data_IF_790273144570
#
_entry.id   IF_790273144570
#
_cell.length_a   1.000
_cell.length_b   1.000
_cell.length_c   1.000
_cell.angle_alpha   90.00
_cell.angle_beta   90.00
_cell.angle_gamma   90.00
#
_symmetry.space_group_name_H-M   'P 1'
#
loop_
_entity.id
_entity.type
_entity.pdbx_description
1 polymer ?
#
# COMPACT_ATOMS: atom_id res chain seq x y z
N UNK A 1 -7.36 7.42 -14.01
CA UNK A 1 -5.82 6.75 -13.69
C UNK A 1 -5.20 6.86 -15.22
N UNK A 2 -3.92 7.98 -15.22
CA UNK A 2 -3.08 7.92 -16.16
C UNK A 2 -2.16 6.86 -16.00
N UNK A 3 -2.15 6.03 -17.29
CA UNK A 3 -1.22 5.00 -17.43
C UNK A 3 0.47 5.24 -17.61
N UNK A 4 0.94 5.41 -16.17
CA UNK A 4 2.20 5.77 -16.02
C UNK A 4 3.22 5.15 -17.16
N UNK A 5 2.87 4.12 -17.61
CA UNK A 5 3.84 3.24 -18.86
C UNK A 5 2.86 2.93 -20.25
N UNK A 6 4.21 3.59 -20.67
CA UNK A 6 3.51 3.28 -22.28
C UNK A 6 3.23 1.67 -22.43
N UNK A 7 2.49 1.51 -23.55
CA UNK A 7 1.65 -0.05 -23.81
C UNK A 7 3.27 -0.71 -24.43
N UNK A 8 3.95 0.21 -25.35
CA UNK A 8 4.78 -0.64 -26.11
C UNK A 8 6.77 -0.86 -24.86
N UNK A 9 6.53 -0.10 -23.93
CA UNK A 9 7.97 -0.38 -23.26
C UNK A 9 7.93 -1.44 -22.65
N UNK A 10 9.26 -2.08 -23.05
CA UNK A 10 10.00 -3.37 -22.29
C UNK A 10 9.93 -4.22 -21.09
N UNK A 11 9.93 -4.87 -20.66
CA UNK A 11 9.31 -5.77 -19.56
C UNK A 11 10.37 -4.73 -18.34
N UNK A 12 11.69 -5.14 -19.40
CA UNK A 12 12.75 -4.32 -17.88
C UNK A 12 12.62 -3.13 -17.57
N UNK A 13 12.28 -2.05 -18.91
CA UNK A 13 11.97 -0.70 -19.10
C UNK A 13 10.85 -0.49 -17.95
N UNK A 14 9.69 -1.22 -17.83
CA UNK A 14 8.44 -1.34 -16.72
C UNK A 14 8.84 -1.39 -15.55
N UNK A 15 9.66 -2.61 -15.24
CA UNK A 15 10.09 -3.35 -14.13
C UNK A 15 11.15 -2.33 -13.70
N UNK A 16 11.90 -1.00 -13.56
CA UNK A 16 13.37 -0.69 -13.49
C UNK A 16 12.41 1.06 -13.38
N UNK A 17 11.40 1.22 -14.47
CA UNK A 17 10.43 2.62 -14.16
C UNK A 17 9.91 2.34 -12.55
N UNK A 18 9.49 1.34 -12.27
CA UNK A 18 8.51 1.17 -11.16
C UNK A 18 9.28 0.81 -10.00
N UNK A 19 10.58 0.34 -10.20
CA UNK A 19 11.49 0.53 -9.05
C UNK A 19 11.72 1.82 -8.22
N UNK A 20 11.90 2.41 -9.55
CA UNK A 20 12.57 3.81 -9.15
C UNK A 20 11.54 4.76 -8.46
N UNK A 21 10.32 4.70 -9.11
CA UNK A 21 9.55 5.19 -8.39
C UNK A 21 8.66 4.72 -6.95
N UNK A 22 9.35 3.30 -6.29
CA UNK A 22 8.98 3.18 -4.85
C UNK A 22 10.03 3.55 -4.25
N UNK A 23 11.49 3.81 -4.68
CA UNK A 23 12.39 4.39 -4.52
C UNK A 23 11.66 5.45 -4.11
N UNK A 24 11.35 6.49 -4.69
CA UNK A 24 10.60 8.15 -4.06
C UNK A 24 9.71 8.07 -3.46
N UNK A 25 8.47 7.16 -3.70
CA UNK A 25 7.81 7.19 -2.84
C UNK A 25 7.99 6.78 -1.17
N UNK A 26 9.08 5.80 -1.28
CA UNK A 26 9.63 5.04 0.36
C UNK A 26 10.00 6.36 0.70
N UNK A 27 10.75 7.21 -0.26
CA UNK A 27 11.53 8.65 0.73
C UNK A 27 11.08 9.82 1.11
N UNK A 28 9.41 9.95 0.49
CA UNK A 28 8.73 10.66 0.81
C UNK A 28 7.90 10.23 1.75
N UNK A 29 7.37 9.10 2.04
CA UNK A 29 6.66 8.53 3.49
C UNK A 29 8.09 8.65 4.25
N UNK A 30 9.38 8.24 4.59
CA UNK A 30 10.13 8.53 5.23
C UNK A 30 10.26 9.94 5.88
N UNK A 31 10.22 10.99 4.98
CA UNK A 31 10.17 12.02 5.84
C UNK A 31 9.23 12.94 6.25
N UNK A 32 8.02 12.68 5.68
CA UNK A 32 6.53 12.55 6.46
C UNK A 32 6.17 12.08 8.02
N UNK A 33 6.67 10.77 7.89
CA UNK A 33 6.95 9.73 9.56
C UNK A 33 7.86 11.09 10.25
N UNK A 34 9.16 11.33 9.69
CA UNK A 34 10.13 11.95 10.62
C UNK A 34 9.58 13.27 11.42
N UNK A 35 8.88 13.95 10.05
CA UNK A 35 8.28 15.03 10.40
C UNK A 35 7.41 15.32 11.11
N UNK A 36 6.93 14.29 11.66
CA UNK A 36 5.62 14.17 12.92
C UNK A 36 4.08 14.90 12.23
N UNK A 37 4.28 15.26 11.36
CA UNK A 37 2.73 15.86 10.78
C UNK A 37 1.96 15.27 11.06
N UNK A 38 1.94 13.50 10.96
CA UNK A 38 0.61 12.86 11.02
C UNK A 38 0.25 12.65 12.48
N UNK A 39 0.63 13.21 13.22
CA UNK A 39 0.14 12.95 15.29
C UNK A 39 -0.58 14.16 14.89
N UNK A 40 -0.60 15.65 15.02
CA UNK A 40 -0.84 16.55 15.20
C UNK A 40 -1.97 17.30 14.53
N UNK A 41 -1.62 17.25 12.98
CA UNK A 41 -2.77 17.93 12.17
C UNK A 41 -4.15 17.46 12.62
N UNK A 42 -4.30 16.14 11.95
CA UNK A 42 -5.31 15.41 12.46
C UNK A 42 -6.25 15.39 13.58
N UNK A 43 -5.37 15.42 14.48
CA UNK A 43 -6.39 15.45 16.08
C UNK A 43 -6.62 16.69 16.15
N UNK A 44 -6.36 17.41 16.42
CA UNK A 44 -6.30 18.95 16.25
C UNK A 44 -7.64 19.58 14.90
N UNK A 45 -7.88 19.27 13.66
CA UNK A 45 -8.91 19.36 12.88
C UNK A 45 -10.08 18.76 12.98
N UNK A 46 -9.76 17.68 13.27
CA UNK A 46 -11.24 16.31 13.87
C UNK A 46 -11.33 16.96 15.42
N UNK A 47 -10.76 17.55 15.92
CA UNK A 47 -11.33 18.23 17.68
C UNK A 47 -12.19 19.41 17.41
N UNK A 48 -11.60 20.30 15.79
CA UNK A 48 -12.45 21.40 15.50
C UNK A 48 -13.47 21.13 14.95
N UNK A 49 -14.27 20.17 14.86
CA UNK A 49 -15.01 19.81 13.96
C UNK A 49 -15.98 19.24 15.32
N UNK A 50 -16.27 20.34 16.06
CA UNK A 50 -17.50 19.71 17.36
C UNK A 50 -18.55 19.49 16.66
N UNK A 51 -19.40 19.97 15.54
CA UNK A 51 -20.66 19.98 15.01
C UNK A 51 -20.57 18.63 14.39
N UNK A 52 -21.49 17.51 14.85
CA UNK A 52 -22.10 16.20 14.31
C UNK A 52 -22.93 16.13 13.17
N UNK A 53 -23.04 17.21 12.79
CA UNK A 53 -23.85 17.36 11.24
C UNK A 53 -23.61 17.18 10.21
N UNK A 54 -22.24 17.31 9.50
CA UNK A 54 -21.55 17.47 8.74
C UNK A 54 -20.88 16.41 7.92
N UNK A 55 -20.50 15.24 9.34
CA UNK A 55 -19.44 14.05 9.07
C UNK A 55 -19.99 13.06 8.61
N UNK A 56 -19.83 12.92 7.07
CA UNK A 56 -20.30 11.93 6.03
C UNK A 56 -19.03 11.29 5.53
N UNK A 57 -18.29 12.56 4.83
CA UNK A 57 -17.02 12.45 4.01
C UNK A 57 -15.60 12.30 4.50
N UNK A 58 -16.22 13.61 5.82
CA UNK A 58 -14.63 13.94 6.54
C UNK A 58 -14.02 12.86 7.71
N UNK A 59 -14.11 11.78 7.65
CA UNK A 59 -13.50 10.32 8.63
C UNK A 59 -12.90 9.91 7.74
N UNK A 60 -12.83 9.66 6.84
CA UNK A 60 -11.20 9.24 5.83
C UNK A 60 -10.13 9.83 6.04
N UNK A 61 -9.19 9.57 6.33
CA UNK A 61 -7.62 9.76 6.01
C UNK A 61 -7.62 9.94 5.14
N UNK A 62 -7.50 10.84 4.09
CA UNK A 62 -7.52 10.95 3.00
C UNK A 62 -5.86 10.73 2.30
N UNK A 63 -4.82 11.18 3.24
CA UNK A 63 -3.71 10.61 3.23
C UNK A 63 -3.23 9.00 2.88
N UNK A 64 -3.83 8.47 3.92
CA UNK A 64 -3.96 6.88 3.86
C UNK A 64 -4.65 6.50 2.84
N UNK A 65 -5.86 7.18 2.45
CA UNK A 65 -6.46 6.49 0.88
C UNK A 65 -6.01 6.61 -0.32
N UNK A 66 -4.84 7.47 -0.42
CA UNK A 66 -3.98 8.02 -1.34
C UNK A 66 -2.73 7.13 -0.94
N UNK A 67 -1.92 6.45 0.09
CA UNK A 67 -0.91 5.76 0.14
C UNK A 67 -1.76 3.99 0.08
N UNK A 68 -2.70 4.13 0.38
CA UNK A 68 -3.28 2.88 0.48
C UNK A 68 -3.66 2.61 -1.39
N UNK A 69 -4.21 3.32 -2.15
CA UNK A 69 -4.23 2.96 -3.46
C UNK A 69 -2.92 2.68 -3.81
N UNK A 70 -2.37 3.89 -3.83
CA UNK A 70 -1.03 3.79 -4.20
C UNK A 70 0.06 2.38 -3.87
N UNK A 71 -0.21 1.49 -3.08
CA UNK A 71 -0.04 0.11 -2.19
C UNK A 71 -0.78 -0.44 -3.32
N UNK A 72 -2.31 -0.46 -3.27
CA UNK A 72 -2.97 -1.60 -4.03
C UNK A 72 -2.39 -1.55 -5.57
N UNK A 73 -2.06 -0.20 -6.05
CA UNK A 73 -1.53 -0.36 -7.65
C UNK A 73 -0.47 -0.70 -7.99
N UNK A 74 0.56 -1.03 -6.99
CA UNK A 74 2.05 -2.01 -7.44
C UNK A 74 1.72 -3.19 -6.51
N UNK A 75 0.85 -3.55 -6.14
CA UNK A 75 0.32 -4.86 -5.70
C UNK A 75 -0.24 -5.42 -6.82
N UNK A 76 -0.81 -4.73 -7.73
CA UNK A 76 -1.76 -5.20 -8.99
C UNK A 76 -0.50 -5.04 -9.92
N UNK A 77 0.59 -4.45 -9.76
CA UNK A 77 1.45 -4.15 -10.83
C UNK A 77 2.55 -5.26 -10.47
N UNK A 78 3.29 -5.94 -9.69
CA UNK A 78 4.01 -7.46 -9.33
C UNK A 78 3.26 -8.47 -9.61
N UNK A 79 1.94 -8.62 -9.66
CA UNK A 79 1.35 -10.18 -9.88
C UNK A 79 0.37 -9.86 -11.22
N UNK A 80 0.63 -8.82 -12.37
CA UNK A 80 0.57 -8.47 -13.37
C UNK A 80 2.26 -9.07 -13.95
N UNK A 81 2.83 -8.49 -13.51
CA UNK A 81 4.19 -8.89 -14.11
C UNK A 81 5.06 -10.45 -13.89
N UNK A 82 4.32 -10.90 -12.79
CA UNK A 82 4.65 -12.05 -11.89
C UNK A 82 3.95 -13.20 -12.98
N UNK A 83 2.79 -12.83 -13.27
CA UNK A 83 1.66 -13.90 -14.87
C UNK A 83 2.79 -13.84 -15.82
N UNK A 84 3.17 -12.98 -15.80
CA UNK A 84 3.81 -12.87 -17.18
C UNK A 84 5.09 -13.67 -17.62
N UNK A 85 5.55 -13.07 -16.38
CA UNK A 85 7.03 -13.93 -16.18
C UNK A 85 6.61 -15.13 -15.92
N UNK A 86 5.88 -15.55 -15.23
CA UNK A 86 5.69 -17.13 -14.97
C UNK A 86 5.33 -17.84 -16.70
N UNK A 87 4.85 -17.29 -17.96
CA UNK A 87 4.29 -17.49 -19.09
C UNK A 87 5.57 -17.20 -19.47
N UNK A 88 6.54 -17.22 -19.34
CA UNK A 88 8.21 -16.73 -20.24
C UNK A 88 8.76 -17.74 -19.74
N UNK A 89 8.78 -18.08 -18.74
CA UNK A 89 9.48 -18.94 -17.46
C UNK A 89 9.13 -20.22 -17.80
N UNK A 90 8.26 -20.63 -18.03
CA UNK A 90 7.40 -22.14 -17.79
C UNK A 90 7.43 -22.74 -19.76
N UNK A 91 7.98 -21.83 -20.78
CA UNK A 91 8.34 -22.05 -21.60
C UNK A 91 9.93 -22.09 -22.08
N UNK A 92 10.23 -21.99 -21.02
CA UNK A 92 11.76 -22.33 -20.68
C UNK A 92 12.50 -23.33 -20.62
N UNK A 93 11.68 -24.27 -20.20
CA UNK A 93 12.01 -25.32 -18.85
C UNK A 93 12.73 -24.78 -17.67
N UNK A 94 12.77 -26.19 -16.35
CA UNK A 94 12.94 -26.66 -15.64
C UNK A 94 13.83 -26.06 -14.21
N UNK A 95 13.89 -24.18 -14.46
CA UNK A 95 14.44 -23.81 -13.11
C UNK A 95 12.83 -23.80 -11.97
N UNK A 96 13.36 -25.00 -11.24
CA UNK A 96 12.51 -24.87 -10.30
C UNK A 96 12.83 -23.69 -9.02
N UNK A 97 14.13 -23.46 -8.61
CA UNK A 97 13.64 -22.09 -8.29
C UNK A 97 12.82 -21.11 -8.33
N UNK A 98 12.68 -20.80 -9.87
CA UNK A 98 12.18 -19.31 -10.16
C UNK A 98 10.98 -19.97 -9.78
N UNK A 99 10.13 -20.72 -10.26
CA UNK A 99 8.65 -21.11 -9.98
C UNK A 99 8.42 -20.50 -8.52
N UNK A 100 9.11 -20.97 -7.30
CA UNK A 100 8.98 -20.78 -6.14
C UNK A 100 8.62 -19.81 -6.28
N UNK A 101 10.01 -18.56 -6.51
CA UNK A 101 10.16 -16.87 -5.78
C UNK A 101 8.89 -16.31 -6.74
N UNK A 102 8.23 -16.66 -8.12
CA UNK A 102 7.32 -16.09 -8.45
C UNK A 102 5.99 -16.38 -7.44
N UNK A 103 5.36 -17.34 -6.95
CA UNK A 103 4.28 -17.98 -6.53
C UNK A 103 4.75 -17.10 -4.91
N UNK A 104 6.43 -16.83 -4.15
CA UNK A 104 6.30 -16.14 -3.02
C UNK A 104 5.85 -14.58 -3.10
N UNK A 105 6.51 -14.00 -4.29
CA UNK A 105 6.03 -12.81 -5.12
C UNK A 105 4.41 -12.33 -5.44
N UNK A 106 3.73 -13.87 -5.71
CA UNK A 106 1.97 -13.32 -5.74
C UNK A 106 1.46 -13.51 -4.77
N UNK A 107 1.79 -14.39 -3.31
CA UNK A 107 1.00 -14.37 -2.62
C UNK A 107 1.55 -12.83 -1.49
N UNK A 108 2.69 -12.62 -1.60
CA UNK A 108 3.07 -11.62 -1.16
C UNK A 108 2.54 -10.32 -1.39
N UNK A 109 2.22 -9.94 -2.85
CA UNK A 109 1.17 -9.01 -2.64
C UNK A 109 -0.30 -9.55 -2.85
N UNK A 110 -0.78 -10.78 -2.81
CA UNK A 110 -1.92 -10.28 -2.31
C UNK A 110 -2.27 -10.24 -0.87
N UNK A 111 -1.35 -10.92 -0.01
CA UNK A 111 -1.26 -10.41 1.10
C UNK A 111 -1.10 -9.17 1.52
N UNK A 112 -0.70 -8.19 0.90
CA UNK A 112 -0.99 -6.62 0.87
C UNK A 112 -2.46 -6.11 1.13
N UNK A 113 -3.05 -7.14 -0.70
CA UNK A 113 -4.31 -6.56 -0.39
C UNK A 113 -5.40 -6.91 0.43
N UNK A 114 -5.03 -8.14 1.04
CA UNK A 114 -5.97 -8.68 2.09
C UNK A 114 -5.32 -8.26 3.10
N UNK A 115 -4.74 -7.67 3.63
CA UNK A 115 -4.20 -6.22 5.12
C UNK A 115 -5.03 -4.79 4.81
N UNK A 116 -5.27 -4.79 3.10
CA UNK A 116 -5.94 -2.86 3.01
C UNK A 116 -7.51 -3.03 3.64
N UNK A 117 -7.70 -4.35 3.01
CA UNK A 117 -9.51 -4.75 3.13
C UNK A 117 -9.80 -4.61 4.83
N UNK A 118 -8.92 -5.42 5.38
CA UNK A 118 -9.01 -5.89 6.64
C UNK A 118 -9.15 -4.17 7.32
N UNK A 119 -7.69 -3.91 7.40
CA UNK A 119 -7.66 -2.15 7.66
C UNK A 119 -9.20 -1.22 7.49
N UNK A 120 -9.96 -1.21 6.01
CA UNK A 120 -11.33 -0.37 5.66
C UNK A 120 -12.39 -0.82 6.39
N UNK A 121 -12.50 -2.22 6.67
CA UNK A 121 -13.60 -2.93 7.29
C UNK A 121 -13.50 -2.60 9.23
N UNK A 122 -12.16 -2.93 9.63
CA UNK A 122 -11.78 -2.42 10.89
C UNK A 122 -11.96 -1.19 11.31
N UNK A 123 -11.27 0.03 10.33
CA UNK A 123 -11.49 1.35 10.86
C UNK A 123 -12.75 1.70 10.44
N UNK A 124 -13.47 1.14 9.71
CA UNK A 124 -15.26 1.56 9.24
C UNK A 124 -15.93 1.24 10.51
N UNK A 125 -15.60 0.34 11.34
CA UNK A 125 -16.39 -0.19 12.87
C UNK A 125 -15.98 0.56 13.64
N UNK A 126 -14.09 0.94 14.06
CA UNK A 126 -13.90 1.42 14.76
C UNK A 126 -14.89 3.21 14.48
N UNK A 127 -14.89 3.41 13.50
CA UNK A 127 -15.37 4.81 13.34
C UNK A 127 -17.15 5.16 13.49
N UNK A 128 -17.84 4.17 13.59
CA UNK A 128 -18.71 3.79 13.94
C UNK A 128 -18.94 4.20 15.14
N UNK A 129 -18.18 2.94 16.21
CA UNK A 129 -18.15 3.09 17.38
C UNK A 129 -18.20 4.59 18.16
N UNK A 130 -16.72 5.21 17.75
CA UNK A 130 -16.94 6.27 18.20
C UNK A 130 -17.67 7.51 17.88
N UNK A 131 -18.48 7.12 16.54
CA UNK A 131 -19.92 8.24 16.40
C UNK A 131 -20.69 7.52 16.99
N UNK A 132 -21.08 6.23 17.84
CA UNK A 132 -22.26 6.17 18.48
C UNK A 132 -21.92 6.79 20.08
N UNK A 133 -20.66 6.42 20.47
CA UNK A 133 -20.02 7.62 21.53
C UNK A 133 -18.90 8.06 21.76
N UNK A 134 -19.51 9.95 21.41
CA UNK A 134 -18.10 10.41 20.91
C UNK A 134 -17.29 11.12 22.19
N UNK A 135 -17.78 10.66 23.77
CA UNK A 135 -16.97 11.24 24.76
C UNK A 135 -16.43 9.81 25.20
N UNK A 136 -16.01 8.83 24.59
CA UNK A 136 -15.10 7.81 25.05
C UNK A 136 -13.97 8.19 23.99
N UNK A 137 -12.97 8.60 25.04
CA UNK A 137 -11.14 8.40 24.39
C UNK A 137 -11.00 7.63 24.02
N UNK A 138 -11.38 6.49 24.68
CA UNK A 138 -10.84 4.94 23.65
C UNK A 138 -10.93 4.26 22.57
N UNK A 139 -12.32 5.60 22.38
CA UNK A 139 -12.90 5.44 20.21
C UNK A 139 -11.78 5.52 19.85
N UNK A 140 -11.84 6.90 20.04
CA UNK A 140 -10.85 8.16 19.00
C UNK A 140 -9.52 7.32 18.75
N UNK A 141 -9.03 6.79 20.84
CA UNK A 141 -7.30 6.40 20.40
C UNK A 141 -7.36 4.88 19.22
N UNK A 142 -8.40 4.00 19.23
CA UNK A 142 -8.07 3.31 18.76
C UNK A 142 -8.62 3.55 17.45
N UNK A 143 -9.24 4.52 16.45
CA UNK A 143 -8.86 4.74 15.11
C UNK A 143 -7.87 4.84 15.01
N UNK A 144 -7.17 6.35 15.74
CA UNK A 144 -5.82 6.50 15.31
C UNK A 144 -4.78 5.38 15.53
N UNK A 145 -4.72 4.44 16.13
CA UNK A 145 -4.32 3.60 16.82
C UNK A 145 -3.95 2.33 14.94
N UNK A 146 -5.15 2.28 14.91
CA UNK A 146 -5.14 1.95 13.42
C UNK A 146 -4.75 2.22 12.40
N UNK A 147 -5.07 3.77 11.92
CA UNK A 147 -4.14 4.67 10.96
C UNK A 147 -2.87 4.71 11.43
N UNK A 148 -2.18 4.55 12.33
CA UNK A 148 -0.77 4.09 12.97
C UNK A 148 -0.20 3.08 12.29
N UNK A 149 -1.18 1.85 12.38
CA UNK A 149 -0.89 0.49 12.11
C UNK A 149 -0.84 0.11 10.69
N UNK A 150 -1.59 0.61 10.06
CA UNK A 150 -1.91 0.67 8.54
C UNK A 150 -0.70 1.14 7.98
N UNK A 151 -0.14 2.42 8.10
CA UNK A 151 0.64 3.43 7.91
C UNK A 151 2.02 2.92 7.99
N UNK A 152 2.82 1.95 9.14
CA UNK A 152 3.43 1.09 8.89
C UNK A 152 3.60 -0.20 8.86
N UNK A 153 2.59 -0.87 8.06
CA UNK A 153 2.33 -1.68 7.16
C UNK A 153 2.83 -1.07 5.82
N UNK A 154 2.05 -0.06 5.40
CA UNK A 154 2.22 -0.07 4.16
C UNK A 154 3.73 0.48 3.71
N UNK A 155 4.62 1.14 5.04
CA UNK A 155 6.24 1.60 4.53
C UNK A 155 6.83 -0.24 4.51
N UNK A 156 6.25 -1.37 5.09
CA UNK A 156 7.03 -2.66 5.31
C UNK A 156 6.39 -3.24 3.58
N UNK A 157 5.03 -3.03 2.96
CA UNK A 157 5.01 -3.56 1.76
C UNK A 157 5.07 -2.62 0.52
N UNK A 158 5.68 -1.38 1.06
CA UNK A 158 6.58 -0.77 -0.37
C UNK A 158 7.81 -1.01 -0.30
N UNK A 159 8.60 -1.19 1.27
CA UNK A 159 10.13 -1.98 0.54
C UNK A 159 9.82 -3.38 0.30
N UNK A 160 9.08 -4.27 0.36
CA UNK A 160 9.04 -5.37 -0.10
C UNK A 160 8.26 -5.54 -1.21
N UNK A 161 7.95 -4.82 -1.79
CA UNK A 161 7.19 -4.67 -3.34
C UNK A 161 8.34 -4.12 -4.11
N UNK A 162 9.44 -3.23 -3.58
CA UNK A 162 11.08 -3.16 -4.37
C UNK A 162 11.54 -3.94 -4.33
N UNK A 163 11.71 -4.86 -3.08
CA UNK A 163 12.51 -6.29 -3.03
C UNK A 163 12.30 -7.45 -4.31
N UNK A 164 10.41 -6.96 -4.60
CA UNK A 164 10.12 -7.76 -5.56
C UNK A 164 10.38 -7.44 -6.98
N UNK A 165 10.40 -6.12 -7.04
CA UNK A 165 11.07 -5.35 -8.23
C UNK A 165 13.13 -6.03 -8.95
N UNK A 166 13.39 -5.67 -7.44
CA UNK A 166 14.59 -5.86 -7.77
C UNK A 166 15.16 -7.72 -8.25
N UNK A 167 14.23 -8.40 -7.57
CA UNK A 167 14.24 -9.85 -7.60
C UNK A 167 13.83 -10.50 -9.11
N UNK A 168 12.75 -9.54 -9.81
CA UNK A 168 12.51 -9.69 -11.25
C UNK A 168 13.04 -9.37 -12.08
N UNK A 169 13.79 -8.36 -11.96
CA UNK A 169 14.96 -7.70 -12.78
C UNK A 169 15.75 -8.59 -13.02
N UNK A 170 16.86 -9.03 -11.56
CA UNK A 170 17.92 -10.02 -11.42
C UNK A 170 17.52 -11.22 -12.16
N UNK A 171 16.16 -11.96 -12.13
CA UNK A 171 15.62 -13.07 -13.07
C UNK A 171 15.90 -13.21 -14.54
N UNK A 172 15.31 -12.00 -14.92
CA UNK A 172 15.52 -11.38 -16.61
C UNK A 172 16.52 -11.02 -16.81
N UNK A 173 17.41 -10.81 -16.18
CA UNK A 173 18.92 -10.37 -16.80
C UNK A 173 20.04 -11.61 -16.79
N UNK A 174 19.40 -12.54 -16.07
CA UNK A 174 20.03 -13.77 -15.72
C UNK A 174 20.18 -15.07 -16.75
#
# INVERSE_FOLDING_TARGET
MTTLVEPNTSMGERINYLSNHLIVLSLNIHVELNDGRFSLTNLNEIRKHSDLSLVSSSFSNLFIDELLSCVEYYCHQVTELTDSLHLVIRSLLSITNLSQIMDDLSRGSQLCLDVMKIYHTDRMQAVQSMLSSPYREDAWYFVYELDSTIFSKCRIMLIRLRMYFLLMHQILFN
#
